data_IF_585043361545
#
_entry.id   IF_585043361545
#
_cell.length_a   1.000
_cell.length_b   1.000
_cell.length_c   1.000
_cell.angle_alpha   90.00
_cell.angle_beta   90.00
_cell.angle_gamma   90.00
#
_symmetry.space_group_name_H-M   'P 1'
#
loop_
_entity.id
_entity.type
_entity.pdbx_description
1 polymer ?
#
# COMPACT_ATOMS: atom_id res chain seq x y z
N UNK A 1 46.97 -0.68 13.14
CA UNK A 1 46.02 -0.63 12.34
C UNK A 1 44.64 -0.89 12.58
N UNK A 2 44.63 -1.66 13.54
CA UNK A 2 43.32 -1.94 13.91
C UNK A 2 43.33 -1.40 15.38
N UNK A 3 44.44 -1.13 16.11
CA UNK A 3 44.68 -1.08 17.55
C UNK A 3 44.58 0.61 16.99
N UNK A 4 45.00 1.26 16.07
CA UNK A 4 44.89 2.71 15.99
C UNK A 4 43.23 3.29 16.06
N UNK A 5 42.66 2.14 14.80
CA UNK A 5 41.39 2.33 14.76
C UNK A 5 40.39 2.71 16.26
N UNK A 6 40.96 1.65 17.05
CA UNK A 6 40.00 1.22 18.49
C UNK A 6 40.42 2.51 19.61
N UNK A 7 41.40 3.28 19.24
CA UNK A 7 41.94 4.62 19.92
C UNK A 7 41.64 5.65 19.40
N UNK A 8 41.19 5.39 18.11
CA UNK A 8 40.27 6.91 17.69
C UNK A 8 38.90 6.59 17.82
N UNK A 9 38.14 5.42 17.63
CA UNK A 9 36.93 5.63 18.38
C UNK A 9 37.07 6.07 19.29
N UNK A 10 37.72 5.48 20.74
CA UNK A 10 37.56 5.82 22.02
C UNK A 10 37.87 7.10 21.94
N UNK A 11 38.83 7.86 21.34
CA UNK A 11 39.14 9.20 21.51
C UNK A 11 37.62 9.99 20.97
N UNK A 12 36.99 9.69 19.75
CA UNK A 12 36.15 9.85 19.47
C UNK A 12 34.69 10.31 20.24
N UNK A 13 34.43 8.77 20.86
CA UNK A 13 33.69 9.00 21.97
C UNK A 13 33.46 9.33 23.48
N UNK A 14 35.03 9.56 23.50
CA UNK A 14 35.22 10.75 24.28
C UNK A 14 34.99 12.23 24.36
N UNK A 15 35.24 12.65 23.00
CA UNK A 15 34.83 13.94 22.58
C UNK A 15 33.72 14.44 22.64
N UNK A 16 32.46 13.38 22.59
CA UNK A 16 30.83 13.32 22.14
C UNK A 16 29.87 14.04 23.53
N UNK A 17 31.14 13.34 24.62
CA UNK A 17 30.66 12.49 26.17
C UNK A 17 30.66 14.26 26.94
N UNK A 18 32.18 15.40 26.31
CA UNK A 18 32.30 16.92 26.76
C UNK A 18 31.61 17.77 26.26
N UNK A 19 30.93 17.34 25.42
CA UNK A 19 29.61 18.60 25.09
C UNK A 19 28.51 18.38 24.75
N UNK A 20 27.83 17.63 25.63
CA UNK A 20 26.65 17.00 25.14
C UNK A 20 25.40 17.99 24.78
N UNK A 21 25.18 18.91 24.49
CA UNK A 21 24.38 19.77 23.45
C UNK A 21 24.99 19.71 22.40
N UNK A 22 25.77 20.09 21.96
CA UNK A 22 26.35 20.50 20.78
C UNK A 22 26.26 19.40 19.90
N UNK A 23 27.28 17.99 20.50
CA UNK A 23 27.11 16.69 19.77
C UNK A 23 24.87 16.25 19.64
N UNK A 24 24.31 16.49 21.06
CA UNK A 24 23.12 16.13 20.52
C UNK A 24 22.50 17.10 19.31
N UNK A 25 22.47 18.10 19.14
CA UNK A 25 21.91 18.83 18.45
C UNK A 25 22.41 18.71 17.02
N UNK A 26 24.04 18.29 16.55
CA UNK A 26 23.86 18.10 15.25
C UNK A 26 23.63 16.74 15.30
N UNK A 27 23.56 15.46 16.00
CA UNK A 27 22.69 13.68 15.26
C UNK A 27 21.51 14.19 15.58
N UNK A 28 21.04 15.35 16.13
CA UNK A 28 19.52 15.57 15.46
C UNK A 28 19.35 15.55 14.56
N UNK A 29 19.75 16.26 13.27
CA UNK A 29 19.63 16.17 11.93
C UNK A 29 19.84 15.15 11.04
N UNK A 30 20.65 13.89 11.75
CA UNK A 30 20.91 13.12 11.10
C UNK A 30 19.92 12.20 11.75
N UNK A 31 19.12 12.00 12.96
CA UNK A 31 18.38 11.40 13.49
C UNK A 31 16.95 11.14 12.81
N UNK A 32 16.92 12.30 12.60
CA UNK A 32 15.31 13.10 11.94
C UNK A 32 15.46 12.75 10.53
N UNK A 33 16.05 12.63 9.64
CA UNK A 33 16.82 12.23 8.60
C UNK A 33 16.78 10.92 8.00
N UNK A 34 17.19 9.78 8.74
CA UNK A 34 17.34 8.69 8.86
C UNK A 34 16.12 7.84 9.13
N UNK A 35 15.42 9.00 10.31
CA UNK A 35 14.59 8.07 11.15
C UNK A 35 13.04 8.18 10.36
N UNK A 36 13.27 9.89 9.78
CA UNK A 36 11.92 9.58 8.37
C UNK A 36 12.40 8.46 7.35
N UNK A 37 13.82 8.04 6.77
CA UNK A 37 13.36 7.20 6.24
C UNK A 37 13.16 6.20 6.34
N UNK A 38 13.96 5.29 7.12
CA UNK A 38 13.13 4.17 7.86
C UNK A 38 11.73 3.88 7.92
N UNK A 39 11.13 5.30 8.45
CA UNK A 39 9.75 5.20 8.64
C UNK A 39 9.24 5.32 7.82
N UNK A 40 9.26 5.48 6.52
CA UNK A 40 8.32 6.05 5.12
C UNK A 40 8.74 4.98 4.63
N UNK A 41 10.08 4.35 3.83
CA UNK A 41 10.31 3.04 3.77
C UNK A 41 9.42 1.61 4.31
N UNK A 42 9.35 1.68 5.39
CA UNK A 42 8.67 0.53 5.79
C UNK A 42 7.06 0.83 5.68
N UNK A 43 6.40 1.69 5.34
CA UNK A 43 5.04 2.41 5.35
C UNK A 43 5.00 1.81 3.98
N UNK A 44 5.61 2.46 2.72
CA UNK A 44 5.68 2.02 1.64
C UNK A 44 5.72 0.55 1.30
N UNK A 45 6.76 -0.35 1.66
CA UNK A 45 6.86 -1.65 1.87
C UNK A 45 5.60 -2.74 2.54
N UNK A 46 5.44 -1.91 3.62
CA UNK A 46 4.15 -2.34 4.08
C UNK A 46 2.70 -2.37 3.35
N UNK A 47 2.61 -1.22 2.71
CA UNK A 47 1.83 -1.04 1.59
C UNK A 47 1.86 -2.10 0.66
N UNK A 48 3.18 -2.17 -0.23
CA UNK A 48 3.18 -2.92 -1.22
C UNK A 48 2.82 -4.46 -1.15
N UNK A 49 3.05 -4.95 0.75
CA UNK A 49 2.85 -6.27 0.88
C UNK A 49 1.59 -6.27 0.80
N UNK A 50 0.84 -5.65 1.78
CA UNK A 50 -0.53 -5.86 1.86
C UNK A 50 -1.58 -5.57 0.27
N UNK A 51 -1.16 -4.90 -0.49
CA UNK A 51 -1.80 -5.35 -1.70
C UNK A 51 -1.71 -6.16 -2.37
N UNK A 52 -0.02 -6.77 -2.57
CA UNK A 52 0.02 -8.11 -3.20
C UNK A 52 -0.51 -9.19 -2.42
N UNK A 53 -0.55 -9.33 -0.97
CA UNK A 53 -1.27 -10.46 -0.32
C UNK A 53 -2.73 -10.32 -0.50
N UNK A 54 -3.52 -8.85 -0.91
CA UNK A 54 -4.67 -9.31 -1.46
C UNK A 54 -4.89 -9.93 -2.68
N UNK A 55 -3.71 -9.28 -3.87
CA UNK A 55 -4.04 -9.62 -4.87
C UNK A 55 -3.92 -11.06 -5.32
N UNK A 56 -3.06 -11.42 -4.48
CA UNK A 56 -2.66 -12.97 -4.50
C UNK A 56 -3.64 -14.00 -3.73
N UNK A 57 -4.45 -13.07 -2.45
CA UNK A 57 -5.43 -14.17 -1.93
C UNK A 57 -6.92 -14.28 -3.23
N UNK A 58 -6.93 -13.16 -4.20
CA UNK A 58 -8.20 -13.64 -4.75
C UNK A 58 -7.65 -14.43 -5.79
N UNK A 59 -6.35 -14.47 -6.57
CA UNK A 59 -5.84 -15.16 -7.51
C UNK A 59 -5.22 -14.45 -7.99
N UNK A 60 -3.90 -14.11 -9.24
CA UNK A 60 -3.37 -13.41 -9.94
C UNK A 60 -3.72 -13.68 -11.73
N UNK A 61 -4.72 -14.65 -11.88
CA UNK A 61 -5.27 -14.92 -13.28
C UNK A 61 -7.32 -14.34 -13.61
N UNK A 62 -7.18 -13.62 -12.27
CA UNK A 62 -9.13 -12.90 -12.30
C UNK A 62 -8.50 -11.35 -13.41
N UNK A 63 -9.60 -11.53 -13.52
CA UNK A 63 -9.93 -10.35 -14.88
C UNK A 63 -11.03 -9.47 -14.05
N UNK A 64 -10.82 -8.34 -14.26
CA UNK A 64 -12.52 -7.14 -13.94
C UNK A 64 -12.53 -6.28 -15.30
N UNK A 65 -14.03 -6.77 -15.73
CA UNK A 65 -14.71 -5.86 -16.54
C UNK A 65 -15.53 -5.00 -15.80
N UNK A 66 -15.27 -4.01 -15.84
CA UNK A 66 -16.09 -2.73 -15.90
C UNK A 66 -17.46 -1.90 -16.66
N UNK A 67 -17.71 -1.11 -16.34
CA UNK A 67 -18.27 -0.35 -17.33
C UNK A 67 -17.44 0.95 -17.56
N UNK A 68 -17.28 1.31 -18.49
CA UNK A 68 -16.66 2.76 -18.70
C UNK A 68 -17.23 3.82 -17.90
N UNK A 69 -16.49 5.48 -17.92
CA UNK A 69 -16.97 6.58 -17.59
C UNK A 69 -18.33 7.04 -18.22
N UNK A 70 -18.94 6.95 -17.70
CA UNK A 70 -20.87 8.21 -18.33
C UNK A 70 -20.02 9.20 -19.04
N UNK A 71 -20.61 9.34 -20.46
CA UNK A 71 -20.48 10.82 -21.15
C UNK A 71 -21.29 11.63 -21.28
N UNK A 72 -20.70 12.72 -20.75
CA UNK A 72 -22.50 13.64 -20.77
C UNK A 72 -21.60 14.87 -21.54
N UNK A 73 -21.86 14.84 -23.18
CA UNK A 73 -21.18 15.74 -23.97
C UNK A 73 -19.37 15.25 -24.06
N UNK A 74 -18.87 16.68 -23.71
CA UNK A 74 -17.53 17.09 -23.32
C UNK A 74 -17.15 16.67 -21.83
N UNK A 75 -17.75 16.68 -21.50
CA UNK A 75 -17.43 15.74 -19.55
C UNK A 75 -17.53 14.10 -19.16
N UNK A 76 -16.27 13.82 -19.18
CA UNK A 76 -16.38 12.47 -18.61
C UNK A 76 -17.03 12.03 -17.19
N UNK A 77 -17.68 10.85 -17.01
CA UNK A 77 -18.03 10.86 -15.24
C UNK A 77 -16.99 10.08 -15.09
N UNK A 78 -17.11 9.50 -13.45
CA UNK A 78 -16.28 8.75 -12.83
C UNK A 78 -16.21 7.08 -13.52
N UNK A 79 -15.35 5.97 -13.82
CA UNK A 79 -15.34 4.85 -14.46
C UNK A 79 -16.32 3.71 -13.42
N UNK A 80 -17.17 3.12 -14.23
CA UNK A 80 -18.51 2.62 -13.40
C UNK A 80 -19.85 3.02 -13.63
N UNK A 81 -19.66 4.36 -13.62
CA UNK A 81 -20.82 5.77 -14.21
C UNK A 81 -21.67 5.25 -15.15
N UNK A 82 -21.30 4.48 -16.51
CA UNK A 82 -21.93 3.99 -17.55
C UNK A 82 -22.85 2.91 -17.30
N UNK A 83 -24.17 3.05 -17.62
CA UNK A 83 -25.03 1.31 -17.86
C UNK A 83 -24.93 0.95 -18.99
N UNK A 84 -23.47 0.94 -19.24
CA UNK A 84 -23.46 -0.20 -20.71
C UNK A 84 -22.92 -1.80 -20.17
N UNK A 85 -22.89 -2.04 -19.33
CA UNK A 85 -22.50 -3.63 -19.49
C UNK A 85 -24.03 -4.40 -18.82
N UNK A 86 -24.00 -5.75 -19.24
CA UNK A 86 -24.98 -6.23 -19.01
C UNK A 86 -25.36 -7.32 -18.64
N UNK A 87 -26.06 -7.91 -18.40
CA UNK A 87 -25.94 -9.26 -17.85
C UNK A 87 -25.86 -10.54 -19.17
N UNK A 88 -26.48 -9.87 -20.27
CA UNK A 88 -26.48 -10.58 -21.38
C UNK A 88 -25.02 -10.54 -22.13
N UNK A 89 -24.05 -9.76 -21.48
CA UNK A 89 -22.74 -9.50 -22.20
C UNK A 89 -22.31 -10.26 -21.23
N UNK A 90 -22.33 -10.66 -19.71
CA UNK A 90 -21.67 -11.43 -19.13
C UNK A 90 -21.86 -13.08 -19.47
N UNK A 91 -23.26 -13.56 -19.75
CA UNK A 91 -23.65 -14.81 -20.79
C UNK A 91 -22.40 -15.00 -22.00
N UNK A 92 -22.33 -14.05 -23.02
CA UNK A 92 -21.90 -13.71 -23.74
C UNK A 92 -19.90 -14.20 -23.36
N UNK A 93 -19.76 -13.78 -22.49
CA UNK A 93 -18.75 -14.07 -21.64
C UNK A 93 -17.92 -15.44 -21.30
N UNK A 94 -19.23 -15.77 -20.95
CA UNK A 94 -19.20 -17.41 -20.51
C UNK A 94 -19.06 -18.26 -21.20
N UNK A 95 -19.68 -18.25 -22.93
CA UNK A 95 -19.72 -19.43 -23.62
C UNK A 95 -17.92 -19.34 -24.00
N UNK A 96 -17.38 -20.77 -24.21
CA UNK A 96 -16.06 -21.20 -24.58
C UNK A 96 -16.06 -21.02 -25.99
N UNK A 97 -16.77 -20.51 -26.95
CA UNK A 97 -16.60 -20.39 -27.88
C UNK A 97 -16.35 -18.86 -28.16
N UNK A 98 -16.73 -18.10 -27.54
CA UNK A 98 -16.28 -16.25 -27.23
C UNK A 98 -14.90 -15.98 -27.10
N UNK A 99 -14.81 -17.12 -25.60
CA UNK A 99 -13.45 -16.63 -24.59
C UNK A 99 -13.13 -17.79 -24.20
N UNK A 100 -12.60 -18.59 -24.84
CA UNK A 100 -11.87 -20.05 -24.59
C UNK A 100 -11.11 -20.39 -23.70
N UNK A 101 -10.45 -19.17 -23.61
CA UNK A 101 -9.30 -19.31 -21.97
C UNK A 101 -9.66 -18.80 -21.07
N UNK A 102 -10.93 -18.48 -20.99
CA UNK A 102 -11.68 -18.09 -19.65
C UNK A 102 -12.70 -19.46 -18.97
N UNK A 103 -12.20 -19.73 -17.84
CA UNK A 103 -12.56 -20.94 -17.27
C UNK A 103 -13.67 -20.55 -16.29
N UNK A 104 -13.90 -19.06 -15.67
CA UNK A 104 -14.98 -18.83 -14.72
C UNK A 104 -15.41 -17.56 -15.24
N UNK A 105 -16.98 -17.14 -15.32
CA UNK A 105 -17.44 -15.81 -15.07
C UNK A 105 -18.12 -15.99 -14.30
N UNK A 106 -18.45 -14.62 -13.41
CA UNK A 106 -19.15 -14.23 -12.36
C UNK A 106 -19.73 -12.95 -12.74
N UNK A 107 -20.59 -12.80 -12.95
CA UNK A 107 -21.52 -11.33 -13.52
C UNK A 107 -21.88 -10.60 -12.03
N UNK A 108 -21.43 -9.66 -11.44
CA UNK A 108 -21.92 -8.62 -10.18
C UNK A 108 -22.91 -7.70 -10.43
N UNK A 109 -23.80 -7.27 -9.47
CA UNK A 109 -24.58 -5.98 -9.66
C UNK A 109 -24.60 -6.08 -8.21
N UNK A 110 -23.64 -4.66 -7.81
CA UNK A 110 -23.30 -4.30 -6.64
C UNK A 110 -23.96 -2.85 -6.19
N UNK A 111 -24.88 -2.75 -5.11
CA UNK A 111 -25.20 -1.17 -5.07
C UNK A 111 -25.04 -1.20 -2.93
N UNK A 112 -24.50 0.15 -2.06
CA UNK A 112 -24.67 -0.25 -0.79
C UNK A 112 -26.16 0.41 -0.14
N UNK A 113 -26.04 -0.23 0.48
CA UNK A 113 -27.50 -0.16 1.29
C UNK A 113 -27.31 -0.62 2.74
N UNK A 114 -28.72 -0.14 3.57
CA UNK A 114 -28.94 -0.53 4.97
C UNK A 114 -29.10 -2.07 4.96
N UNK A 115 -28.61 -2.97 5.62
CA UNK A 115 -28.77 -3.88 6.26
C UNK A 115 -29.29 -4.52 7.60
N UNK A 116 -30.30 -4.83 7.91
CA UNK A 116 -31.21 -4.78 9.34
C UNK A 116 -31.58 -6.03 9.81
N UNK A 117 -31.17 -6.00 11.17
CA UNK A 117 -31.42 -7.45 11.86
C UNK A 117 -32.10 -7.02 13.28
N UNK A 118 -33.07 -7.11 13.62
CA UNK A 118 -33.47 -6.17 15.13
C UNK A 118 -33.82 -4.75 15.17
N UNK A 119 -32.65 -4.61 15.85
CA UNK A 119 -32.05 -3.31 16.14
C UNK A 119 -30.92 -2.68 15.79
N UNK A 120 -30.40 -3.65 15.43
CA UNK A 120 -29.04 -3.53 14.27
C UNK A 120 -29.37 -3.50 13.15
N UNK A 121 -28.13 -2.62 12.53
CA UNK A 121 -28.21 -1.60 11.44
C UNK A 121 -26.90 -1.52 10.76
N UNK A 122 -26.75 -1.59 9.89
CA UNK A 122 -25.16 -1.35 8.69
C UNK A 122 -25.19 -1.10 7.49
N UNK A 123 -24.61 -0.15 6.92
CA UNK A 123 -24.37 0.05 5.60
C UNK A 123 -23.56 -0.45 4.88
N UNK A 124 -24.22 -1.47 4.34
CA UNK A 124 -22.88 -2.39 3.50
C UNK A 124 -23.15 -2.53 1.97
N UNK A 125 -22.06 -3.43 1.29
CA UNK A 125 -22.45 -3.52 0.30
C UNK A 125 -23.14 -4.58 -0.40
N UNK A 126 -24.58 -4.29 -0.48
CA UNK A 126 -25.30 -5.60 -1.43
C UNK A 126 -24.88 -6.45 -2.67
N UNK A 127 -24.62 -7.48 -2.82
CA UNK A 127 -23.79 -8.33 -4.05
C UNK A 127 -25.04 -8.76 -4.42
N UNK A 128 -25.46 -8.95 -6.07
CA UNK A 128 -25.98 -9.63 -6.63
C UNK A 128 -25.15 -10.63 -7.06
N UNK A 129 -25.04 -12.08 -7.07
CA UNK A 129 -24.12 -12.50 -7.81
C UNK A 129 -24.75 -14.18 -8.02
N UNK A 130 -23.73 -14.77 -8.74
CA UNK A 130 -23.93 -16.31 -8.93
C UNK A 130 -23.02 -17.04 -8.28
N UNK A 131 -23.29 -18.49 -8.67
CA UNK A 131 -22.42 -19.34 -8.05
C UNK A 131 -20.97 -19.49 -8.26
N UNK A 132 -20.73 -19.84 -9.35
CA UNK A 132 -19.51 -19.04 -9.89
C UNK A 132 -18.90 -17.77 -9.15
N UNK A 133 -19.58 -17.26 -8.65
CA UNK A 133 -18.40 -16.01 -7.93
C UNK A 133 -17.78 -16.01 -6.80
N UNK A 134 -18.20 -17.56 -6.39
CA UNK A 134 -17.08 -18.30 -4.99
C UNK A 134 -15.75 -19.09 -5.33
N UNK A 135 -16.14 -19.16 -6.40
CA UNK A 135 -14.83 -20.05 -7.03
C UNK A 135 -13.76 -18.83 -7.70
N UNK A 136 -14.41 -17.83 -8.07
CA UNK A 136 -13.95 -16.66 -8.60
C UNK A 136 -13.35 -15.76 -7.89
N UNK A 137 -13.43 -15.73 -7.17
CA UNK A 137 -13.18 -14.82 -5.54
C UNK A 137 -12.45 -15.63 -4.18
N UNK A 138 -11.94 -16.99 -4.55
CA UNK A 138 -11.98 -18.01 -3.66
C UNK A 138 -12.19 -17.84 -2.71
N UNK A 139 -13.31 -17.99 -2.12
CA UNK A 139 -14.47 -17.60 -1.36
C UNK A 139 -14.62 -19.40 -0.55
N UNK A 140 -14.54 -19.13 1.08
CA UNK A 140 -14.84 -19.96 1.83
C UNK A 140 -15.90 -20.18 2.34
N UNK A 141 -17.21 -20.80 3.20
CA UNK A 141 -18.02 -21.19 3.67
C UNK A 141 -17.77 -21.52 4.84
N UNK A 142 -17.59 -20.57 6.44
CA UNK A 142 -17.91 -20.76 7.73
C UNK A 142 -19.07 -21.73 8.14
N UNK A 143 -19.95 -21.28 7.76
CA UNK A 143 -21.30 -22.18 8.23
C UNK A 143 -22.12 -21.36 7.01
N UNK A 144 -23.36 -22.95 6.85
CA UNK A 144 -24.32 -23.03 6.15
C UNK A 144 -23.92 -23.33 4.19
N UNK A 145 -24.11 -22.80 3.14
CA UNK A 145 -24.04 -22.86 1.97
C UNK A 145 -23.85 -21.51 1.31
N UNK A 146 -23.17 -21.77 0.06
CA UNK A 146 -23.22 -20.37 -0.60
C UNK A 146 -24.47 -20.15 -1.58
N UNK A 147 -24.61 -19.00 -2.53
CA UNK A 147 -25.52 -19.28 -3.63
C UNK A 147 -25.46 -20.22 -4.28
N UNK A 148 -26.48 -20.97 -4.61
CA UNK A 148 -26.17 -22.05 -6.08
C UNK A 148 -27.18 -21.63 -7.29
N UNK A 149 -27.17 -21.72 -8.26
CA UNK A 149 -27.55 -21.98 -9.76
C UNK A 149 -29.25 -21.36 -9.59
N UNK A 150 -29.97 -22.88 -8.71
CA UNK A 150 -31.20 -22.99 -8.19
C UNK A 150 -31.94 -21.50 -7.79
N UNK A 151 -30.97 -20.70 -7.03
CA UNK A 151 -31.29 -19.32 -5.83
C UNK A 151 -31.35 -18.70 -7.17
N UNK A 152 -30.58 -18.58 -8.17
CA UNK A 152 -30.80 -17.61 -9.15
C UNK A 152 -31.57 -17.31 -10.02
N UNK A 153 -32.03 -18.86 -10.56
CA UNK A 153 -33.12 -19.01 -11.64
C UNK A 153 -34.14 -18.87 -10.86
N UNK A 154 -34.98 -18.76 -9.29
CA UNK A 154 -36.02 -18.79 -8.54
C UNK A 154 -36.22 -17.87 -7.92
N UNK A 155 -35.33 -17.00 -8.12
CA UNK A 155 -35.14 -15.23 -7.43
C UNK A 155 -35.38 -15.58 -6.26
N UNK A 156 -34.59 -16.53 -5.62
CA UNK A 156 -34.60 -16.73 -4.14
C UNK A 156 -34.50 -15.45 -3.35
N UNK A 157 -34.98 -15.31 -2.26
CA UNK A 157 -35.22 -14.42 -1.14
C UNK A 157 -33.90 -15.27 -0.07
N UNK A 158 -33.05 -14.97 -0.34
CA UNK A 158 -31.28 -15.51 0.48
C UNK A 158 -30.55 -14.70 0.37
N UNK A 159 -29.69 -15.05 1.43
CA UNK A 159 -28.25 -13.99 1.26
C UNK A 159 -27.49 -14.82 2.36
N UNK A 160 -26.25 -15.04 1.71
CA UNK A 160 -25.04 -14.99 2.41
C UNK A 160 -24.28 -14.03 2.93
N UNK A 161 -23.93 -13.60 4.36
CA UNK A 161 -22.92 -12.86 5.00
C UNK A 161 -21.28 -13.10 4.44
N UNK A 162 -20.77 -11.82 4.32
CA UNK A 162 -19.17 -12.29 5.11
C UNK A 162 -19.40 -12.00 6.49
N UNK A 163 -17.76 -12.48 6.71
CA UNK A 163 -17.71 -12.23 8.51
C UNK A 163 -17.84 -11.45 9.43
N UNK A 164 -17.26 -10.27 8.76
CA UNK A 164 -17.87 -8.70 9.85
C UNK A 164 -19.09 -8.51 9.35
N UNK A 165 -19.71 -8.81 8.71
CA UNK A 165 -21.26 -8.26 8.33
C UNK A 165 -22.08 -9.00 9.20
N UNK A 166 -21.96 -10.51 9.74
CA UNK A 166 -22.56 -11.80 10.37
C UNK A 166 -21.79 -10.98 12.05
N UNK A 167 -20.76 -10.59 12.22
CA UNK A 167 -20.91 -10.17 13.29
C UNK A 167 -21.28 -8.96 13.74
N UNK A 168 -21.41 -7.74 12.66
CA UNK A 168 -22.17 -6.47 13.28
C UNK A 168 -23.71 -6.58 13.30
N UNK A 169 -24.42 -7.45 12.62
CA UNK A 169 -25.52 -7.66 12.66
C UNK A 169 -26.15 -8.57 14.05
N UNK A 170 -25.10 -9.58 13.88
CA UNK A 170 -25.85 -10.96 14.91
C UNK A 170 -25.17 -10.87 16.29
N UNK A 171 -23.73 -9.95 16.98
CA UNK A 171 -22.97 -10.07 17.95
C UNK A 171 -22.73 -11.67 18.73
N UNK A 172 -22.45 -12.52 17.60
CA UNK A 172 -22.05 -13.70 18.14
C UNK A 172 -23.39 -14.91 17.77
N UNK A 173 -24.57 -14.31 18.01
CA UNK A 173 -25.30 -15.35 17.73
C UNK A 173 -25.46 -16.19 16.04
N UNK A 174 -26.20 -17.37 16.51
CA UNK A 174 -26.08 -17.72 15.04
C UNK A 174 -26.86 -17.09 13.69
N UNK A 175 -26.05 -16.87 12.34
CA UNK A 175 -27.29 -16.34 11.67
C UNK A 175 -28.03 -16.82 10.59
N UNK A 176 -27.76 -18.36 10.86
CA UNK A 176 -28.48 -19.45 9.45
C UNK A 176 -29.95 -19.03 10.10
N UNK A 177 -30.50 -19.37 8.76
CA UNK A 177 -32.20 -19.19 8.80
C UNK A 177 -32.52 -18.09 9.51
N UNK A 178 -32.01 -16.94 10.12
CA UNK A 178 -32.72 -16.00 10.38
C UNK A 178 -33.17 -15.03 9.24
N UNK A 179 -33.84 -14.02 9.44
CA UNK A 179 -34.34 -13.18 8.29
C UNK A 179 -33.70 -11.61 8.58
N UNK A 180 -32.98 -11.22 8.11
CA UNK A 180 -32.41 -9.73 7.50
C UNK A 180 -34.02 -9.29 6.89
N UNK A 181 -33.09 -7.50 6.95
CA UNK A 181 -34.31 -7.15 5.95
C UNK A 181 -33.23 -6.12 4.94
N UNK A 182 -33.37 -5.94 4.18
CA UNK A 182 -32.53 -5.13 3.14
C UNK A 182 -33.39 -4.04 2.62
N UNK A 183 -32.58 -2.85 2.68
CA UNK A 183 -33.63 -1.05 2.27
C UNK A 183 -33.60 -1.30 0.97
N UNK A 184 -34.75 -0.79 0.40
CA UNK A 184 -35.02 -0.86 -1.36
C UNK A 184 -34.08 0.40 -1.89
N UNK A 185 -33.69 0.90 -2.70
CA UNK A 185 -33.16 2.10 -3.78
C UNK A 185 -34.44 2.64 -3.90
N UNK A 186 -35.04 3.43 -3.52
CA UNK A 186 -36.33 4.53 -4.32
C UNK A 186 -37.08 5.27 -3.25
N UNK A 187 -37.83 6.42 -3.81
CA UNK A 187 -38.90 7.33 -2.91
C UNK A 187 -39.52 6.74 -1.99
N UNK A 188 -40.16 5.24 -1.74
CA UNK A 188 -41.23 4.40 -1.19
C UNK A 188 -40.31 3.81 -0.10
N UNK A 189 -39.75 4.10 0.42
CA UNK A 189 -38.53 3.17 1.51
C UNK A 189 -39.17 1.66 1.83
N UNK A 190 -39.06 0.96 0.45
CA UNK A 190 -39.57 -0.52 0.83
C UNK A 190 -37.76 -1.01 1.36
N UNK A 191 -38.24 -2.91 2.16
CA UNK A 191 -37.72 -3.35 2.44
C UNK A 191 -37.82 -5.01 1.68
N UNK A 192 -37.00 -5.74 1.65
CA UNK A 192 -36.94 -7.15 0.74
C UNK A 192 -36.20 -7.34 2.21
N UNK A 193 -37.30 -8.40 2.92
CA UNK A 193 -36.57 -9.86 3.91
C UNK A 193 -36.12 -11.36 3.27
N UNK A 194 -34.91 -11.60 3.38
CA UNK A 194 -33.79 -12.27 3.10
C UNK A 194 -33.33 -13.59 4.04
N UNK A 195 -33.64 -14.59 4.01
CA UNK A 195 -33.77 -15.96 5.20
C UNK A 195 -31.83 -15.65 4.42
N UNK A 196 -30.76 -15.80 6.03
CA UNK A 196 -29.41 -15.62 6.05
C UNK A 196 -29.68 -17.41 5.71
N UNK A 197 -28.47 -18.04 4.71
CA UNK A 197 -28.12 -19.03 4.16
C UNK A 197 -26.59 -19.85 4.65
N UNK A 198 -25.86 -18.64 4.55
CA UNK A 198 -24.42 -19.00 4.90
C UNK A 198 -23.75 -18.22 5.70
N UNK A 199 -22.91 -18.10 5.82
CA UNK A 199 -21.75 -16.95 6.49
C UNK A 199 -20.15 -17.55 6.15
N UNK A 200 -19.45 -16.83 5.61
CA UNK A 200 -17.83 -17.08 5.10
C UNK A 200 -17.10 -16.84 5.89
N UNK A 201 -16.15 -17.68 5.58
CA UNK A 201 -14.93 -17.03 6.44
C UNK A 201 -14.02 -15.62 6.30
N UNK A 202 -13.76 -15.70 7.68
CA UNK A 202 -12.50 -14.26 7.05
C UNK A 202 -11.69 -14.55 6.61
N UNK A 203 -11.90 -13.35 5.30
CA UNK A 203 -11.05 -13.16 4.40
C UNK A 203 -10.01 -12.49 4.98
N UNK A 204 -9.75 -11.89 5.56
CA UNK A 204 -9.06 -10.39 5.77
C UNK A 204 -8.93 -9.44 4.79
N UNK A 205 -8.80 -8.14 5.52
CA UNK A 205 -8.62 -7.29 3.84
C UNK A 205 -9.36 -5.64 4.23
N UNK A 206 -8.76 -5.24 4.17
CA UNK A 206 -8.54 -3.52 5.22
C UNK A 206 -9.47 -2.81 4.11
N UNK A 207 -10.38 -2.59 4.75
CA UNK A 207 -10.77 -0.89 4.38
C UNK A 207 -11.56 -0.53 2.93
N UNK A 208 -13.17 -0.90 2.58
CA UNK A 208 -13.82 -0.44 1.66
C UNK A 208 -14.03 -1.39 0.76
N UNK A 209 -14.57 -2.56 1.12
CA UNK A 209 -15.44 -3.31 0.02
C UNK A 209 -14.94 -4.83 0.17
N UNK A 210 -14.25 -5.06 1.41
CA UNK A 210 -13.89 -6.82 1.93
C UNK A 210 -15.27 -7.37 1.68
N UNK A 211 -15.00 -8.69 0.97
CA UNK A 211 -16.06 -9.74 1.48
C UNK A 211 -16.54 -10.04 2.40
N UNK A 212 -15.97 -9.44 3.35
CA UNK A 212 -16.01 -9.63 4.97
C UNK A 212 -17.30 -8.32 5.07
N UNK A 213 -17.47 -7.68 4.88
CA UNK A 213 -18.79 -6.54 4.73
C UNK A 213 -20.03 -6.82 3.93
N UNK A 214 -19.52 -7.40 3.35
CA UNK A 214 -20.36 -7.70 2.30
C UNK A 214 -22.03 -8.45 2.50
N UNK A 215 -22.70 -8.16 1.76
CA UNK A 215 -24.03 -9.21 1.72
C UNK A 215 -24.18 -10.06 0.44
N UNK A 216 -24.23 -11.03 0.37
CA UNK A 216 -24.22 -11.51 -0.61
C UNK A 216 -25.73 -12.19 -1.42
N UNK A 217 -26.71 -12.21 -2.60
CA UNK A 217 -27.56 -12.39 -2.80
C UNK A 217 -27.61 -13.02 -4.50
N UNK A 218 -28.95 -13.64 -4.92
CA UNK A 218 -28.40 -14.17 -6.20
C UNK A 218 -28.82 -12.51 -7.06
N UNK A 219 -28.01 -12.97 -8.18
CA UNK A 219 -28.20 -11.45 -9.20
C UNK A 219 -29.55 -10.97 -9.51
N UNK A 220 -30.33 -11.95 -9.97
CA UNK A 220 -31.85 -11.74 -10.36
C UNK A 220 -32.54 -11.65 -9.43
N UNK A 221 -32.19 -11.50 -7.82
CA UNK A 221 -32.78 -10.60 -6.26
C UNK A 221 -32.74 -9.90 -6.69
N UNK A 222 -31.09 -9.33 -6.66
CA UNK A 222 -30.96 -8.21 -6.36
C UNK A 222 -31.22 -7.15 -7.41
N UNK A 223 -31.09 -7.43 -8.67
CA UNK A 223 -31.37 -6.44 -9.95
C UNK A 223 -33.12 -6.72 -9.93
N UNK A 224 -33.99 -7.80 -9.83
CA UNK A 224 -35.36 -7.25 -9.81
C UNK A 224 -36.17 -6.47 -8.67
N UNK A 225 -35.86 -7.53 -7.62
CA UNK A 225 -36.37 -7.03 -5.90
C UNK A 225 -35.96 -5.88 -5.15
N UNK A 226 -34.45 -5.80 -5.51
CA UNK A 226 -33.88 -4.65 -4.24
C UNK A 226 -33.42 -3.41 -4.81
N UNK A 227 -33.13 -3.59 -6.33
CA UNK A 227 -32.48 -2.40 -6.89
C UNK A 227 -32.99 -1.40 -8.11
N UNK A 228 -33.71 -2.27 -8.61
CA UNK A 228 -34.43 -2.12 -10.04
C UNK A 228 -33.11 -2.16 -11.27
N UNK A 229 -32.28 -2.99 -11.16
CA UNK A 229 -31.25 -2.87 -11.97
C UNK A 229 -31.13 -2.80 -13.34
N UNK A 230 -32.09 -2.24 -14.29
CA UNK A 230 -32.27 -1.90 -15.87
C UNK A 230 -31.80 -0.99 -16.20
N UNK A 231 -31.57 -0.72 -17.25
CA UNK A 231 -31.27 0.32 -18.11
C UNK A 231 -32.85 0.85 -18.96
N UNK A 232 -32.50 1.18 -19.98
CA UNK A 232 -33.38 2.23 -20.45
C UNK A 232 -34.03 1.06 -21.42
N UNK A 233 -33.54 0.21 -21.84
CA UNK A 233 -33.86 -0.55 -22.64
C UNK A 233 -34.60 -1.87 -22.25
N UNK A 234 -34.33 -1.59 -20.92
CA UNK A 234 -35.17 -3.07 -19.98
C UNK A 234 -33.83 -3.95 -20.07
N UNK A 235 -32.73 -4.13 -19.96
CA UNK A 235 -31.87 -4.70 -20.25
C UNK A 235 -31.12 -4.77 -18.79
N UNK A 236 -30.72 -5.88 -18.06
CA UNK A 236 -30.23 -6.19 -16.69
C UNK A 236 -28.78 -5.60 -16.94
N UNK A 237 -28.81 -4.83 -15.85
CA UNK A 237 -27.24 -4.02 -15.82
C UNK A 237 -26.44 -5.38 -14.58
N UNK A 238 -25.07 -5.32 -14.86
CA UNK A 238 -23.86 -5.33 -14.00
C UNK A 238 -23.24 -4.55 -13.67
N UNK A 239 -22.95 -4.50 -12.65
CA UNK A 239 -21.56 -3.22 -11.97
C UNK A 239 -20.34 -3.60 -12.12
N UNK A 240 -19.60 -4.91 -12.29
CA UNK A 240 -18.56 -5.72 -13.04
C UNK A 240 -18.98 -7.68 -13.14
N UNK A 241 -18.28 -7.72 -14.34
CA UNK A 241 -18.14 -9.00 -14.57
C UNK A 241 -16.58 -9.57 -13.84
N UNK A 242 -16.50 -10.41 -13.45
CA UNK A 242 -15.05 -10.74 -13.04
C UNK A 242 -15.18 -12.21 -13.86
N UNK A 243 -13.84 -12.36 -14.62
CA UNK A 243 -13.32 -13.25 -15.35
C UNK A 243 -12.02 -14.10 -15.01
N UNK A 244 -12.21 -15.60 -14.77
CA UNK A 244 -10.89 -15.88 -14.29
C UNK A 244 -10.19 -16.39 -15.95
N UNK A 245 -8.83 -16.22 -16.01
CA UNK A 245 -8.25 -17.07 -17.00
C UNK A 245 -7.66 -18.43 -17.23
N UNK A 246 -7.70 -19.20 -17.48
CA UNK A 246 -6.80 -20.76 -17.32
C UNK A 246 -5.48 -20.55 -16.80
N UNK A 247 -4.68 -19.34 -16.73
CA UNK A 247 -3.45 -19.38 -16.48
C UNK A 247 -3.13 -17.90 -16.32
N UNK A 248 -2.27 -17.45 -15.29
CA UNK A 248 -1.43 -15.99 -15.56
C UNK A 248 -1.19 -15.69 -17.47
N UNK A 249 -0.55 -16.69 -17.87
CA UNK A 249 -0.08 -16.61 -18.99
C UNK A 249 -1.44 -16.28 -20.09
N UNK A 250 -2.55 -16.87 -19.56
CA UNK A 250 -3.67 -16.59 -20.28
C UNK A 250 -4.60 -15.46 -20.36
N UNK A 251 -3.62 -14.38 -19.50
CA UNK A 251 -5.06 -13.02 -18.96
C UNK A 251 -4.70 -12.63 -19.98
N UNK A 252 -3.36 -12.04 -20.45
CA UNK A 252 -3.59 -11.15 -21.81
C UNK A 252 -4.39 -11.31 -23.13
N UNK A 253 -4.42 -13.05 -23.31
CA UNK A 253 -5.55 -13.82 -24.16
C UNK A 253 -6.97 -13.11 -24.09
N UNK A 254 -7.48 -13.94 -23.07
CA UNK A 254 -8.38 -13.39 -22.17
C UNK A 254 -9.05 -11.72 -22.28
N UNK A 255 -8.43 -11.25 -22.25
CA UNK A 255 -8.26 -9.25 -22.22
C UNK A 255 -8.51 -9.24 -23.90
N UNK A 256 -7.75 -9.58 -24.50
CA UNK A 256 -8.37 -9.19 -26.11
C UNK A 256 -9.09 -9.96 -26.67
N UNK A 257 -9.80 -11.58 -26.13
CA UNK A 257 -10.78 -11.78 -26.36
C UNK A 257 -11.78 -11.06 -25.96
N UNK A 258 -12.37 -10.73 -24.50
CA UNK A 258 -12.81 -9.73 -23.35
C UNK A 258 -13.28 -8.34 -24.60
N UNK A 259 -11.81 -7.84 -25.12
CA UNK A 259 -12.05 -6.50 -25.63
C UNK A 259 -13.07 -6.47 -26.91
N UNK A 260 -12.44 -7.84 -27.81
CA UNK A 260 -12.85 -7.82 -29.40
C UNK A 260 -14.18 -8.54 -28.80
N UNK A 261 -15.00 -9.43 -28.11
CA UNK A 261 -16.20 -9.70 -27.97
C UNK A 261 -17.39 -8.23 -27.46
N UNK A 262 -16.91 -7.54 -26.55
CA UNK A 262 -17.66 -6.70 -25.95
C UNK A 262 -17.74 -5.42 -26.91
N UNK A 263 -16.28 -5.08 -27.73
CA UNK A 263 -16.40 -3.91 -28.77
C UNK A 263 -17.64 -4.47 -29.85
N UNK A 264 -17.55 -5.82 -30.06
CA UNK A 264 -18.91 -6.06 -31.14
C UNK A 264 -19.71 -5.77 -30.78
N UNK A 265 -20.38 -6.22 -29.93
CA UNK A 265 -21.74 -6.13 -29.38
C UNK A 265 -21.99 -5.09 -28.64
N UNK A 266 -20.87 -4.10 -28.19
CA UNK A 266 -21.36 -2.71 -28.45
C UNK A 266 -21.40 -1.80 -29.72
N UNK A 267 -21.19 -2.56 -30.75
CA UNK A 267 -21.10 -1.65 -31.99
C UNK A 267 -20.13 -0.74 -32.19
N UNK A 268 -18.82 -0.91 -31.14
CA UNK A 268 -17.79 -0.15 -31.08
C UNK A 268 -16.63 -0.41 -32.32
N UNK A 269 -16.47 1.02 -32.92
CA UNK A 269 -15.61 1.10 -34.03
C UNK A 269 -14.27 0.89 -33.64
N UNK A 270 -13.03 0.54 -34.30
CA UNK A 270 -12.03 0.51 -33.51
C UNK A 270 -10.67 1.73 -33.27
N UNK A 271 -11.24 2.97 -33.56
CA UNK A 271 -10.79 3.70 -33.50
C UNK A 271 -12.20 4.38 -31.91
N UNK A 272 -12.64 4.43 -31.68
CA UNK A 272 -13.99 4.64 -30.46
C UNK A 272 -13.22 4.21 -29.31
N UNK A 273 -13.51 5.11 -28.35
CA UNK A 273 -13.08 4.92 -27.32
C UNK A 273 -13.93 3.66 -26.56
N UNK A 274 -13.87 2.65 -25.82
CA UNK A 274 -14.27 1.66 -25.22
C UNK A 274 -15.32 2.22 -24.12
N UNK A 275 -16.50 1.65 -23.72
CA UNK A 275 -17.35 2.16 -22.96
C UNK A 275 -17.42 1.12 -21.99
N UNK A 276 -16.51 0.15 -21.58
CA UNK A 276 -16.26 -0.93 -20.85
C UNK A 276 -14.67 -0.35 -20.64
N UNK A 277 -13.99 -1.31 -19.32
CA UNK A 277 -12.68 -0.96 -19.22
C UNK A 277 -12.36 -2.76 -18.50
N UNK A 278 -11.49 -3.40 -19.03
CA UNK A 278 -10.85 -5.00 -18.50
C UNK A 278 -9.62 -4.39 -17.39
N UNK A 279 -9.90 -4.57 -16.55
CA UNK A 279 -8.59 -4.87 -15.58
C UNK A 279 -7.99 -6.05 -15.05
N UNK A 280 -6.67 -6.04 -15.29
CA UNK A 280 -6.30 -7.56 -14.93
C UNK A 280 -5.68 -7.02 -13.52
N UNK A 281 -5.56 -8.16 -12.55
CA UNK A 281 -4.57 -8.04 -11.34
C UNK A 281 -2.95 -7.38 -11.75
N UNK A 282 -2.47 -7.70 -12.81
CA UNK A 282 -1.34 -7.67 -12.69
C UNK A 282 -1.50 -5.82 -13.18
N UNK A 283 -1.97 -5.51 -14.07
CA UNK A 283 -2.00 -4.05 -13.96
C UNK A 283 -2.05 -3.25 -12.69
N UNK A 284 -2.71 -3.37 -11.90
CA UNK A 284 -3.28 -3.27 -10.48
C UNK A 284 -1.80 -2.85 -9.76
N UNK A 285 -1.10 -4.57 -9.59
CA UNK A 285 0.38 -4.45 -9.35
C UNK A 285 1.65 -3.40 -10.19
N UNK A 286 1.32 -3.02 -10.70
CA UNK A 286 1.98 -2.39 -11.96
C UNK A 286 1.85 -0.66 -11.13
N UNK A 287 0.50 -0.42 -11.15
CA UNK A 287 0.02 0.53 -10.92
C UNK A 287 0.93 1.37 -9.63
N UNK A 288 0.18 -0.16 -8.22
CA UNK A 288 0.72 0.14 -6.91
C UNK A 288 2.07 0.35 -7.09
N UNK A 289 3.08 -0.12 -7.64
CA UNK A 289 4.76 -0.15 -8.04
C UNK A 289 4.64 1.14 -8.31
N UNK A 290 4.58 1.70 -9.26
CA UNK A 290 4.21 3.03 -9.70
C UNK A 290 4.25 4.14 -8.71
N UNK A 291 2.96 3.97 -8.26
CA UNK A 291 2.20 5.06 -7.07
C UNK A 291 3.71 5.09 -5.65
N UNK A 292 4.11 3.71 -5.61
CA UNK A 292 4.94 3.61 -4.72
C UNK A 292 6.70 4.08 -5.04
N UNK A 293 6.78 3.67 -6.23
CA UNK A 293 8.06 4.37 -6.53
C UNK A 293 7.89 6.16 -6.79
N UNK A 294 6.82 6.61 -7.21
CA UNK A 294 6.94 7.83 -6.95
C UNK A 294 6.83 8.62 -5.61
N UNK A 295 6.25 8.15 -4.70
CA UNK A 295 6.47 8.30 -3.62
C UNK A 295 7.67 8.00 -2.65
N UNK A 296 8.25 7.04 -3.04
CA UNK A 296 9.87 6.74 -2.62
C UNK A 296 10.79 7.81 -2.65
N UNK A 297 10.40 8.22 -4.42
CA UNK A 297 11.41 9.46 -4.99
C UNK A 297 11.36 10.59 -4.41
N UNK A 298 10.04 11.41 -3.89
CA UNK A 298 9.60 12.13 -3.12
C UNK A 298 9.88 12.23 -2.00
N UNK A 299 9.73 11.36 -1.03
CA UNK A 299 10.31 11.07 0.25
C UNK A 299 12.04 11.13 0.35
N UNK A 300 12.55 10.52 -0.86
CA UNK A 300 13.87 10.73 -0.61
C UNK A 300 14.54 11.70 -1.05
N UNK A 301 13.82 12.49 -1.73
CA UNK A 301 14.39 14.00 -1.48
C UNK A 301 13.73 14.44 -0.42
N UNK A 302 13.05 14.66 0.46
CA UNK A 302 12.53 14.99 1.42
C UNK A 302 14.07 14.63 2.70
N UNK A 303 14.22 13.75 2.72
CA UNK A 303 15.33 12.72 3.26
C UNK A 303 16.37 13.31 3.15
N UNK A 304 16.62 13.50 1.51
CA UNK A 304 18.12 14.01 0.70
C UNK A 304 18.33 15.52 1.81
N UNK A 305 17.17 16.48 1.78
CA UNK A 305 17.13 17.58 1.74
C UNK A 305 17.69 17.55 3.77
N UNK A 306 17.10 16.43 4.60
CA UNK A 306 16.80 16.81 5.80
C UNK A 306 18.31 16.18 6.56
N UNK A 307 19.25 15.32 5.44
CA UNK A 307 20.44 14.77 5.59
C UNK A 307 21.52 15.62 5.65
N UNK A 308 20.93 16.75 4.09
CA UNK A 308 22.22 17.85 4.02
C UNK A 308 22.21 18.74 5.15
N UNK A 309 21.26 19.86 5.85
CA UNK A 309 20.65 20.02 6.47
C UNK A 309 21.80 19.34 8.29
N UNK A 310 21.71 18.31 8.56
CA UNK A 310 22.20 17.25 9.19
C UNK A 310 23.71 17.17 9.20
N UNK A 311 24.46 16.93 8.15
CA UNK A 311 25.71 17.27 7.64
C UNK A 311 26.14 18.64 7.98
N UNK A 312 25.49 19.56 7.27
CA UNK A 312 26.11 20.84 7.25
C UNK A 312 26.35 21.31 9.03
N UNK A 313 25.22 20.71 10.24
CA UNK A 313 25.43 20.77 11.37
C UNK A 313 26.64 20.11 11.73
N UNK A 314 27.06 19.20 10.83
CA UNK A 314 28.02 17.96 11.09
C UNK A 314 29.46 18.93 11.23
N UNK A 315 29.65 19.45 9.75
CA UNK A 315 30.39 20.38 9.64
C UNK A 315 31.00 21.38 10.42
N UNK A 316 29.41 22.33 10.77
CA UNK A 316 29.94 23.81 11.18
C UNK A 316 30.20 22.90 12.84
N UNK A 317 30.34 21.88 13.96
CA UNK A 317 30.85 21.59 14.78
C UNK A 317 32.14 20.90 14.49
N UNK A 318 32.29 20.31 13.45
CA UNK A 318 33.81 19.74 13.45
C UNK A 318 34.65 21.17 12.96
N UNK A 319 34.24 22.19 12.37
CA UNK A 319 35.02 23.06 12.38
C UNK A 319 35.83 24.06 13.35
N UNK A 320 34.12 24.13 14.51
CA UNK A 320 34.14 25.06 16.12
C UNK A 320 34.97 23.56 16.74
N UNK A 321 35.41 22.74 16.56
CA UNK A 321 36.16 21.71 17.61
C UNK A 321 37.43 21.47 16.82
N UNK A 322 38.00 21.81 15.71
CA UNK A 322 39.56 21.93 14.53
C UNK A 322 39.73 23.38 15.55
N UNK A 323 39.14 24.65 15.74
CA UNK A 323 39.78 26.14 16.45
C UNK A 323 39.73 25.71 17.90
N UNK A 324 38.78 25.09 18.24
CA UNK A 324 39.21 24.81 19.93
C UNK A 324 40.68 23.86 20.58
N UNK A 325 40.60 23.25 19.40
CA UNK A 325 41.93 21.68 19.60
C UNK A 325 43.15 22.74 19.03
N UNK A 326 42.96 23.81 18.35
CA UNK A 326 44.41 23.75 17.05
C UNK A 326 45.41 23.49 17.77
N UNK A 327 45.67 24.00 19.56
CA UNK A 327 46.99 24.00 19.88
C UNK A 327 47.27 22.72 20.28
N UNK A 328 46.54 21.61 20.29
CA UNK A 328 46.55 20.43 20.82
C UNK A 328 46.99 19.48 19.63
N UNK A 329 46.70 19.83 18.37
CA UNK A 329 46.83 19.46 17.17
C UNK A 329 48.17 20.14 16.51
N UNK A 330 49.01 21.15 16.81
CA UNK A 330 50.14 21.96 16.26
C UNK A 330 50.84 21.28 17.83
N UNK A 331 50.67 20.33 18.76
CA UNK A 331 51.74 19.41 18.91
C UNK A 331 51.65 18.59 18.73
N UNK A 332 50.48 17.82 18.64
CA UNK A 332 50.70 16.21 17.46
C UNK A 332 51.88 16.47 16.42
N UNK A 333 51.39 17.43 15.60
CA UNK A 333 52.16 17.58 14.67
C UNK A 333 53.98 18.32 14.98
N UNK A 334 54.22 18.79 15.94
CA UNK A 334 55.53 19.00 16.32
C UNK A 334 55.73 17.96 16.75
N UNK A 335 55.26 16.70 17.20
CA UNK A 335 55.79 15.56 18.22
C UNK A 335 55.98 14.38 16.85
N UNK A 336 55.86 15.34 15.21
CA UNK A 336 55.80 14.43 14.62
C UNK A 336 54.43 13.73 13.49
N UNK A 337 53.40 13.99 14.31
CA UNK A 337 52.07 13.57 13.50
C UNK A 337 51.95 13.43 11.69
N UNK A 338 51.97 12.96 11.07
CA UNK A 338 51.41 13.03 9.66
C UNK A 338 50.20 13.79 9.45
N UNK A 339 50.20 15.10 8.10
CA UNK A 339 48.73 15.10 7.92
C UNK A 339 48.13 14.13 7.85
N UNK A 340 47.98 13.33 7.19
CA UNK A 340 47.06 11.75 7.07
C UNK A 340 46.68 11.23 8.13
N UNK A 341 46.77 11.02 9.42
CA UNK A 341 46.86 10.83 10.85
C UNK A 341 45.88 11.69 11.42
N UNK A 342 46.16 12.77 11.27
CA UNK A 342 44.81 14.06 11.21
C UNK A 342 43.66 14.25 11.38
N UNK A 343 43.85 13.95 9.42
CA UNK A 343 42.61 13.96 9.04
C UNK A 343 41.74 12.88 8.99
N UNK A 344 42.89 11.53 9.22
CA UNK A 344 41.65 10.42 9.80
C UNK A 344 41.12 10.07 10.72
N UNK A 345 41.92 10.80 11.82
CA UNK A 345 41.53 11.09 13.32
C UNK A 345 40.10 11.90 13.42
N UNK A 346 39.88 12.78 12.49
CA UNK A 346 38.72 14.17 12.23
C UNK A 346 37.68 13.43 11.08
N UNK A 347 38.07 12.79 10.40
CA UNK A 347 37.25 11.95 9.75
C UNK A 347 36.43 11.12 10.39
N UNK A 348 37.01 9.88 11.36
CA UNK A 348 36.89 8.93 12.04
C UNK A 348 35.69 9.23 13.26
N UNK A 349 35.66 10.86 13.80
CA UNK A 349 35.00 11.70 14.83
C UNK A 349 33.67 12.12 13.77
N UNK A 350 33.86 12.58 12.58
CA UNK A 350 32.62 12.64 11.45
C UNK A 350 31.76 11.45 11.58
N UNK A 351 32.37 10.81 11.06
CA UNK A 351 31.97 9.42 10.79
C UNK A 351 31.20 8.48 12.15
N UNK A 352 32.12 8.83 12.89
CA UNK A 352 30.78 7.96 14.22
C UNK A 352 30.13 8.87 14.79
N UNK A 353 30.06 9.96 14.97
CA UNK A 353 29.10 10.99 14.63
C UNK A 353 27.52 10.78 13.87
N UNK A 354 27.85 10.48 12.68
CA UNK A 354 27.10 10.28 11.19
C UNK A 354 26.19 8.80 12.09
N UNK A 355 27.04 8.04 12.45
CA UNK A 355 26.68 6.12 12.56
C UNK A 355 25.86 6.21 13.66
N UNK A 356 26.08 6.97 14.88
CA UNK A 356 25.65 6.92 15.91
C UNK A 356 23.73 7.62 15.91
N UNK A 357 24.19 8.72 15.06
CA UNK A 357 23.16 9.34 14.83
C UNK A 357 22.67 8.97 13.65
N UNK A 358 22.56 7.72 13.07
CA UNK A 358 22.29 6.61 12.13
C UNK A 358 21.35 5.61 12.73
N UNK A 359 22.02 5.38 13.81
CA UNK A 359 21.67 3.73 14.18
C UNK A 359 20.03 4.29 15.82
N UNK A 360 20.64 5.26 15.73
CA UNK A 360 19.21 6.32 16.94
C UNK A 360 17.95 6.43 15.90
N UNK A 361 18.49 7.09 14.55
CA UNK A 361 17.24 7.32 13.77
C UNK A 361 16.71 5.60 13.06
N UNK A 362 17.36 4.62 12.82
CA UNK A 362 17.00 3.70 12.52
C UNK A 362 16.27 3.38 13.64
N UNK A 363 16.81 3.54 15.37
CA UNK A 363 15.64 2.79 16.18
C UNK A 363 14.38 3.30 16.31
N UNK A 364 14.11 4.63 16.22
CA UNK A 364 13.43 6.33 16.62
C UNK A 364 12.49 5.36 14.54
N UNK A 365 12.92 5.21 13.95
CA UNK A 365 12.24 5.23 12.58
C UNK A 365 11.33 3.39 12.70
N UNK A 366 11.62 2.84 12.61
CA UNK A 366 10.99 0.93 13.86
C UNK A 366 10.04 1.00 14.83
N UNK A 367 10.45 2.36 15.59
CA UNK A 367 9.32 2.49 16.61
C UNK A 367 8.00 3.38 16.54
N UNK A 368 8.69 4.32 15.41
CA UNK A 368 7.74 5.22 14.71
C UNK A 368 6.58 4.06 13.74
N UNK A 369 6.96 3.33 12.81
CA UNK A 369 6.66 2.07 11.96
C UNK A 369 5.97 1.48 12.80
N UNK A 370 6.10 0.66 14.46
CA UNK A 370 5.68 -0.33 14.99
C UNK A 370 4.44 0.78 15.75
N UNK A 371 4.27 1.55 15.68
CA UNK A 371 3.02 2.75 16.23
C UNK A 371 2.23 2.99 15.17
N UNK A 372 2.16 2.61 13.97
CA UNK A 372 1.46 2.98 13.05
C UNK A 372 0.93 1.70 12.86
N UNK A 373 1.58 0.60 13.02
CA UNK A 373 1.10 -1.48 13.11
C UNK A 373 -0.37 -1.32 14.18
N UNK A 374 0.20 -0.27 15.17
CA UNK A 374 -1.07 -0.38 16.23
C UNK A 374 -1.93 0.22 16.08
N UNK A 375 -2.10 0.81 15.11
CA UNK A 375 -3.23 1.94 14.61
C UNK A 375 -4.75 0.92 13.58
N UNK A 376 -3.90 -0.62 13.07
CA UNK A 376 -4.40 -1.38 12.38
C UNK A 376 -4.75 -0.67 11.27
N UNK A 377 -4.05 0.82 10.80
CA UNK A 377 -4.76 1.20 9.51
C UNK A 377 -3.32 0.72 8.30
N UNK A 378 -2.66 0.70 8.64
CA UNK A 378 -1.39 0.20 8.06
C UNK A 378 -0.61 -0.93 8.55
N UNK A 379 0.49 -1.83 7.62
CA UNK A 379 1.22 -2.83 8.30
C UNK A 379 2.32 -2.09 7.88
N UNK A 380 3.50 -1.74 8.60
CA UNK A 380 5.21 -1.72 8.67
C UNK A 380 5.91 -2.99 8.38
N UNK A 381 6.40 -2.90 7.16
CA UNK A 381 7.33 -3.66 7.35
C UNK A 381 8.92 -2.79 7.09
N UNK A 382 9.94 -3.12 8.34
CA UNK A 382 11.34 -2.67 7.35
C UNK A 382 11.97 -4.08 7.26
N UNK A 383 12.66 -4.04 5.95
CA UNK A 383 13.44 -4.63 5.35
C UNK A 383 14.81 -4.34 5.55
N UNK A 384 16.09 -5.15 5.80
CA UNK A 384 16.97 -5.28 5.58
C UNK A 384 17.26 -4.16 4.71
N UNK A 385 16.97 -3.79 3.29
CA UNK A 385 17.93 -3.51 2.52
C UNK A 385 17.14 -1.75 2.99
N UNK A 386 16.31 -1.65 3.68
CA UNK A 386 15.78 -0.15 4.03
C UNK A 386 17.22 0.04 4.82
N UNK A 387 17.53 -0.94 5.95
CA UNK A 387 18.01 -0.54 7.31
C UNK A 387 19.69 -0.32 6.52
N UNK A 388 20.38 -1.24 5.39
CA UNK A 388 21.50 -1.53 4.53
C UNK A 388 21.94 0.06 3.72
N UNK A 389 20.54 0.33 3.76
CA UNK A 389 20.50 2.00 2.69
C UNK A 389 20.60 3.32 3.99
N UNK A 390 20.01 3.04 5.21
CA UNK A 390 19.65 3.90 6.19
C UNK A 390 21.61 4.06 6.33
N UNK A 391 22.41 3.25 6.62
CA UNK A 391 23.25 2.93 7.13
C UNK A 391 24.73 3.59 6.12
N UNK A 392 23.95 3.34 4.82
CA UNK A 392 25.00 3.92 3.72
C UNK A 392 25.00 5.29 3.67
N UNK A 393 23.59 5.96 3.70
CA UNK A 393 23.61 7.36 3.83
C UNK A 393 24.00 7.80 4.95
N UNK A 394 24.14 7.58 5.57
CA UNK A 394 24.93 7.98 7.51
C UNK A 394 26.26 8.28 7.20
N UNK A 395 26.56 6.90 6.85
CA UNK A 395 28.14 6.99 6.20
C UNK A 395 28.56 8.39 5.52
N UNK A 396 27.95 8.04 4.16
CA UNK A 396 28.23 8.99 2.57
C UNK A 396 28.01 11.17 3.71
N UNK A 397 26.87 10.69 4.60
CA UNK A 397 27.19 12.38 4.84
C UNK A 397 28.01 12.39 5.96
N UNK A 398 28.31 11.50 6.93
CA UNK A 398 29.80 11.75 7.95
C UNK A 398 31.05 11.78 6.96
N UNK A 399 31.18 10.95 5.82
CA UNK A 399 32.44 11.00 5.58
C UNK A 399 32.72 12.64 4.46
N UNK A 400 31.38 12.76 3.29
CA UNK A 400 31.58 14.00 2.93
C UNK A 400 31.49 15.30 3.39
N UNK A 401 30.61 15.50 4.87
CA UNK A 401 30.37 16.43 5.37
C UNK A 401 31.94 16.70 6.62
N UNK A 402 32.35 15.66 6.83
CA UNK A 402 33.68 15.84 7.25
C UNK A 402 35.16 15.76 6.40
N UNK A 403 34.92 15.87 5.01
CA UNK A 403 36.34 15.32 4.88
C UNK A 403 36.88 17.39 4.84
N UNK A 404 36.12 18.05 4.23
CA UNK A 404 36.09 19.84 4.71
C UNK A 404 37.03 19.91 6.39
N UNK A 405 36.30 19.91 7.02
CA UNK A 405 36.99 20.22 8.27
C UNK A 405 38.08 19.52 8.85
N UNK A 406 38.35 18.33 8.40
CA UNK A 406 39.85 17.04 8.89
C UNK A 406 40.59 17.63 7.94
N UNK A 407 40.00 17.85 6.52
CA UNK A 407 41.46 18.73 5.78
C UNK A 407 42.15 19.84 6.38
N UNK A 408 41.51 20.47 7.00
CA UNK A 408 41.37 22.04 7.54
C UNK A 408 42.41 21.71 9.01
N UNK A 409 41.89 20.97 9.64
CA UNK A 409 42.55 20.23 11.05
C UNK A 409 43.93 19.93 10.24
N UNK A 410 44.12 19.07 9.34
CA UNK A 410 45.48 18.47 8.68
C UNK A 410 46.15 19.60 7.95
N UNK A 411 45.73 20.33 7.60
CA UNK A 411 46.61 21.60 7.21
C UNK A 411 47.12 22.66 7.50
N UNK A 412 46.71 22.85 9.07
CA UNK A 412 47.10 23.83 10.22
C UNK A 412 48.97 23.73 10.39
N UNK A 413 49.80 25.01 10.81
CA UNK A 413 50.79 25.32 10.33
C UNK A 413 51.15 24.73 12.25
N UNK A 414 52.14 24.10 12.77
CA UNK A 414 52.26 24.00 13.91
C UNK A 414 52.77 25.04 14.69
N UNK A 415 53.48 26.03 14.29
CA UNK A 415 54.16 27.18 14.77
C UNK A 415 53.33 28.34 14.79
N UNK A 416 51.86 28.60 14.38
CA UNK A 416 51.21 28.87 14.14
C UNK A 416 50.12 28.51 14.74
N UNK A 417 49.36 27.32 14.99
CA UNK A 417 48.93 26.83 16.23
C UNK A 417 49.19 26.52 17.77
N UNK A 418 50.61 27.08 17.72
CA UNK A 418 51.24 26.75 19.12
C UNK A 418 51.20 28.28 19.87
N UNK A 419 50.93 29.54 18.85
CA UNK A 419 50.69 30.83 18.76
C UNK A 419 49.22 31.13 19.65
N UNK A 420 48.25 29.97 19.01
CA UNK A 420 46.99 30.35 18.91
C UNK A 420 46.60 30.94 20.49
N UNK A 421 46.34 31.57 20.67
CA UNK A 421 45.81 31.95 22.72
C UNK A 421 44.26 31.34 22.72
#
# INVERSE_FOLDING_TARGET
MITDLLESLRVALGGLVVNKMRSGLTMLGVIIGVGAVIALMSVGEGAQVSITDQITSVGTNLLTVMPGPARFGPVQGATGSAATLTYDDAEALSDPHNVPDAVVVAPVYSKSTQVIFGDANINSSVLGTTDAYQSAQNLEVASGRFIEQKDVDKRANVAVLGHQAAQDLFGGFDPIGQKIKVALSGENGGRVSLTVIGVLEEKGGSAMGSADDAVFVPISTAQTKIFDGRNARGELLVTQVNVVAASEDHTAAVEDQINALLRGRHGLGLDEDADFRVMNQADMLEMANEITGILTVFLGAIAGISLLVGGIGIMNIMLVSVTERTREIGIRKAVGARKADILTQFLMEAVVLSLLGGLIGILLGVGLGKLVDMTGVMTSVVTLDSVLMAVGFSLAVGLFFGIYPANQAAGLNPIEALRYE
#
